data_IF_169294312715
#
_entry.id   IF_169294312715
#
_cell.length_a   1.000
_cell.length_b   1.000
_cell.length_c   1.000
_cell.angle_alpha   90.00
_cell.angle_beta   90.00
_cell.angle_gamma   90.00
#
_symmetry.space_group_name_H-M   'P 1'
#
loop_
_entity.id
_entity.type
_entity.pdbx_description
1 polymer ?
#
# COMPACT_ATOMS: atom_id res chain seq x y z
N UNK A 1 -33.63 -70.06 -26.03
CA UNK A 1 -32.98 -69.97 -25.05
C UNK A 1 -31.78 -68.47 -24.84
N UNK A 2 -32.45 -67.65 -24.96
CA UNK A 2 -32.00 -66.18 -24.89
C UNK A 2 -31.32 -65.90 -23.79
N UNK A 3 -29.92 -65.98 -23.71
CA UNK A 3 -28.71 -65.30 -22.54
C UNK A 3 -28.97 -63.66 -22.60
N UNK A 4 -29.39 -63.15 -21.76
CA UNK A 4 -29.28 -61.87 -21.17
C UNK A 4 -28.23 -61.11 -20.75
N UNK A 5 -27.36 -60.95 -21.34
CA UNK A 5 -26.17 -59.93 -21.34
C UNK A 5 -26.76 -58.73 -20.36
N UNK A 6 -25.86 -58.62 -18.90
CA UNK A 6 -25.83 -57.69 -18.45
C UNK A 6 -24.88 -57.05 -18.69
N UNK A 7 -24.48 -55.52 -19.10
CA UNK A 7 -23.16 -54.83 -19.27
C UNK A 7 -24.06 -54.09 -17.96
N UNK A 8 -23.15 -54.49 -16.82
CA UNK A 8 -22.33 -53.21 -15.57
C UNK A 8 -21.71 -52.45 -16.12
N UNK A 9 -22.82 -51.06 -16.37
CA UNK A 9 -21.64 -50.04 -15.94
C UNK A 9 -21.16 -49.31 -14.98
N UNK A 10 -19.90 -48.96 -14.52
CA UNK A 10 -19.25 -48.81 -13.84
C UNK A 10 -19.29 -46.99 -13.80
N UNK A 11 -20.25 -46.24 -13.02
CA UNK A 11 -20.01 -44.86 -13.13
C UNK A 11 -18.45 -44.57 -12.16
N UNK A 12 -17.74 -44.10 -12.86
CA UNK A 12 -16.38 -43.33 -12.37
C UNK A 12 -16.90 -41.98 -12.04
N UNK A 13 -16.87 -41.69 -10.65
CA UNK A 13 -17.31 -40.41 -10.41
C UNK A 13 -15.76 -40.13 -10.13
N UNK A 14 -15.20 -39.17 -11.31
CA UNK A 14 -14.37 -38.01 -11.19
C UNK A 14 -14.40 -37.14 -9.97
N UNK A 15 -14.06 -37.24 -8.88
CA UNK A 15 -14.30 -36.52 -7.99
C UNK A 15 -13.02 -35.41 -8.26
N UNK A 16 -12.98 -34.00 -8.84
CA UNK A 16 -12.56 -33.21 -9.20
C UNK A 16 -12.20 -32.29 -7.51
N UNK A 17 -10.79 -32.38 -7.39
CA UNK A 17 -9.96 -32.21 -6.27
C UNK A 17 -9.97 -30.89 -7.02
N UNK A 18 -10.71 -29.62 -6.19
CA UNK A 18 -10.71 -28.23 -6.92
C UNK A 18 -9.06 -27.97 -6.16
N UNK A 19 -8.41 -27.55 -6.91
CA UNK A 19 -6.63 -27.52 -6.49
C UNK A 19 -6.90 -25.59 -5.88
N UNK A 20 -6.78 -25.57 -4.28
CA UNK A 20 -6.76 -24.03 -4.38
C UNK A 20 -5.71 -23.11 -5.22
N UNK A 21 -6.68 -21.91 -5.59
CA UNK A 21 -5.13 -21.33 -6.77
C UNK A 21 -5.06 -20.73 -6.17
N UNK A 22 -3.57 -20.87 -5.85
CA UNK A 22 -2.57 -20.11 -5.33
C UNK A 22 -2.57 -18.21 -6.28
N UNK A 23 -3.05 -17.36 -5.40
CA UNK A 23 -3.60 -15.69 -5.76
C UNK A 23 -2.05 -15.27 -5.43
N UNK A 24 -1.43 -14.67 -6.59
CA UNK A 24 0.11 -14.06 -6.41
C UNK A 24 0.21 -12.99 -5.33
N UNK A 25 -1.24 -12.51 -5.22
CA UNK A 25 -0.83 -11.25 -3.91
C UNK A 25 -0.15 -12.47 -2.57
N UNK A 26 -0.04 -13.60 -2.87
CA UNK A 26 -0.05 -14.46 -0.95
C UNK A 26 1.89 -14.08 -0.78
N UNK A 27 2.31 -14.07 -1.78
CA UNK A 27 3.96 -14.17 -2.14
C UNK A 27 4.63 -12.72 -1.77
N UNK A 28 3.65 -12.01 -1.89
CA UNK A 28 4.40 -10.34 -1.18
C UNK A 28 4.85 -10.73 -0.58
N UNK A 29 6.13 -10.17 -0.32
CA UNK A 29 7.13 -10.02 0.59
C UNK A 29 7.01 -8.65 1.79
N UNK A 30 6.68 -9.17 2.79
CA UNK A 30 6.32 -8.19 3.84
C UNK A 30 7.45 -8.65 4.67
N UNK A 31 7.79 -7.82 6.07
CA UNK A 31 8.47 -7.66 7.10
C UNK A 31 7.63 -7.84 8.42
N UNK A 32 7.60 -8.53 9.24
CA UNK A 32 7.09 -8.94 11.00
C UNK A 32 7.63 -7.31 11.56
N UNK A 33 6.90 -6.76 12.32
CA UNK A 33 7.66 -6.20 13.42
C UNK A 33 7.41 -7.05 14.66
N UNK A 34 8.37 -6.74 15.29
CA UNK A 34 9.76 -5.69 15.34
C UNK A 34 11.16 -6.26 14.74
N UNK A 35 11.37 -7.56 14.93
CA UNK A 35 12.26 -8.32 13.91
C UNK A 35 12.53 -7.98 12.78
N UNK A 36 11.95 -7.45 11.94
CA UNK A 36 11.73 -7.55 10.13
C UNK A 36 11.98 -8.74 9.83
N UNK A 37 11.88 -9.77 10.13
CA UNK A 37 11.67 -10.97 9.36
C UNK A 37 10.96 -10.99 8.20
N UNK A 38 10.98 -11.27 7.24
CA UNK A 38 10.64 -11.82 5.99
C UNK A 38 9.04 -12.35 6.20
N UNK A 39 7.82 -12.33 5.77
CA UNK A 39 6.64 -12.47 5.59
C UNK A 39 5.93 -12.98 4.43
N UNK A 40 5.39 -13.85 4.35
CA UNK A 40 4.05 -13.83 2.96
C UNK A 40 3.16 -14.64 3.97
N UNK A 41 2.06 -14.17 2.87
CA UNK A 41 0.87 -14.69 3.40
C UNK A 41 0.92 -16.14 2.86
N UNK A 42 1.22 -16.39 2.11
CA UNK A 42 1.64 -17.83 1.45
C UNK A 42 2.28 -18.50 2.41
N UNK A 43 3.17 -18.00 3.91
CA UNK A 43 3.60 -18.62 4.90
C UNK A 43 3.05 -18.57 6.50
N UNK A 44 1.85 -18.60 5.89
CA UNK A 44 0.99 -18.79 6.85
C UNK A 44 0.10 -19.78 7.50
N UNK A 45 -0.54 -20.54 8.15
CA UNK A 45 -1.47 -21.41 8.20
C UNK A 45 -2.36 -21.15 6.46
N UNK A 46 -2.15 -22.12 5.78
CA UNK A 46 -3.47 -22.13 4.83
C UNK A 46 -5.12 -22.48 4.80
N UNK A 47 -4.82 -22.94 6.03
CA UNK A 47 -6.31 -23.84 6.54
C UNK A 47 -7.44 -23.07 7.09
N UNK A 48 -6.51 -21.80 7.44
CA UNK A 48 -7.20 -20.90 8.71
C UNK A 48 -7.96 -19.83 7.43
N UNK A 49 -9.07 -19.62 7.52
CA UNK A 49 -9.24 -17.86 6.57
C UNK A 49 -8.45 -16.61 7.65
N UNK A 50 -8.07 -15.62 6.86
CA UNK A 50 -7.37 -14.92 6.85
C UNK A 50 -7.98 -13.07 7.09
N UNK A 51 -8.21 -12.47 8.40
CA UNK A 51 -8.04 -11.68 8.53
C UNK A 51 -6.93 -10.39 8.37
N UNK A 52 -6.63 -9.46 7.24
CA UNK A 52 -6.14 -8.30 7.42
C UNK A 52 -6.45 -7.24 7.58
N UNK A 53 -5.93 -6.50 8.85
CA UNK A 53 -6.53 -5.14 8.64
C UNK A 53 -4.90 -4.16 8.30
N UNK A 54 -5.43 -3.38 7.56
CA UNK A 54 -4.23 -1.82 7.02
C UNK A 54 -4.50 -0.92 7.82
N UNK A 55 -3.54 -0.59 8.63
CA UNK A 55 -3.48 0.90 9.70
C UNK A 55 -2.06 1.60 9.28
N UNK A 56 -1.95 2.87 9.88
CA UNK A 56 -0.88 4.10 9.97
C UNK A 56 -1.05 4.27 11.39
N UNK A 57 0.34 4.71 12.32
CA UNK A 57 0.25 5.21 13.46
C UNK A 57 -0.22 6.81 13.49
N UNK A 58 -0.05 7.52 12.32
CA UNK A 58 -1.27 8.66 12.14
C UNK A 58 -2.34 8.49 11.90
N UNK A 59 -3.14 7.12 11.64
CA UNK A 59 -4.88 7.49 10.93
C UNK A 59 -5.43 7.17 11.99
N UNK A 60 -6.19 8.65 12.49
CA UNK A 60 -7.05 8.58 13.94
C UNK A 60 -7.98 8.15 13.40
N UNK A 61 -9.01 7.13 12.55
CA UNK A 61 -9.93 6.55 12.23
C UNK A 61 -9.42 4.81 12.88
N UNK A 62 -8.15 4.65 12.14
CA UNK A 62 -7.58 3.43 12.64
C UNK A 62 -7.12 3.09 14.41
N UNK A 63 -6.66 4.01 14.80
CA UNK A 63 -6.81 4.31 16.50
C UNK A 63 -7.82 3.93 17.30
N UNK A 64 -9.09 4.65 16.63
CA UNK A 64 -10.22 4.36 17.53
C UNK A 64 -11.07 3.01 17.29
N UNK A 65 -10.75 2.25 15.78
CA UNK A 65 -10.86 1.02 15.55
C UNK A 65 -10.08 0.00 16.23
N UNK A 66 -8.85 0.28 16.74
CA UNK A 66 -7.88 -0.64 17.55
C UNK A 66 -7.93 -1.44 18.61
N UNK A 67 -9.14 -0.85 19.31
CA UNK A 67 -9.81 -1.78 20.49
C UNK A 67 -11.05 -2.82 19.88
N UNK A 68 -11.26 -2.59 18.86
CA UNK A 68 -12.74 -3.48 18.34
C UNK A 68 -11.56 -4.61 17.44
N UNK A 69 -11.02 -4.03 17.14
CA UNK A 69 -9.26 -5.44 16.29
C UNK A 69 -8.45 -6.34 17.22
N UNK A 70 -8.23 -5.68 18.27
CA UNK A 70 -7.72 -6.10 19.51
C UNK A 70 -8.61 -7.64 20.08
N UNK A 71 -9.89 -6.92 20.69
CA UNK A 71 -11.19 -8.25 21.25
C UNK A 71 -11.46 -8.67 20.05
N UNK A 72 -11.23 -8.34 18.47
CA UNK A 72 -11.62 -9.63 17.77
C UNK A 72 -10.69 -10.59 17.71
N UNK A 73 -8.81 -10.13 17.64
CA UNK A 73 -8.09 -11.34 17.72
C UNK A 73 -8.54 -12.08 18.81
N UNK A 74 -8.51 -11.02 20.56
CA UNK A 74 -8.49 -11.87 21.36
C UNK A 74 -9.74 -13.30 21.37
N UNK A 75 -11.15 -13.08 20.12
CA UNK A 75 -11.79 -13.96 20.19
C UNK A 75 -11.93 -15.01 19.02
N UNK A 76 -10.99 -14.81 17.87
CA UNK A 76 -11.12 -15.86 16.78
C UNK A 76 -9.74 -16.13 16.59
N UNK A 77 -8.71 -15.52 17.56
CA UNK A 77 -7.41 -16.40 16.94
C UNK A 77 -7.11 -17.75 16.50
N UNK A 78 -7.67 -18.39 17.38
CA UNK A 78 -7.62 -19.92 17.03
C UNK A 78 -8.40 -20.67 15.50
N UNK A 79 -9.39 -19.96 15.43
CA UNK A 79 -9.94 -20.09 14.22
C UNK A 79 -9.33 -19.14 13.33
N UNK A 80 -8.82 -17.83 12.76
CA UNK A 80 -8.17 -16.93 11.98
C UNK A 80 -7.18 -17.00 11.99
N UNK A 81 -6.36 -16.63 10.83
CA UNK A 81 -5.15 -15.64 11.02
C UNK A 81 -5.41 -14.09 10.78
N UNK A 82 -5.13 -13.38 11.86
CA UNK A 82 -4.94 -11.87 12.38
C UNK A 82 -4.32 -11.73 11.95
N UNK A 83 -3.72 -10.48 11.43
CA UNK A 83 -2.58 -9.93 11.39
C UNK A 83 -3.15 -8.18 10.77
N UNK A 84 -2.54 -7.42 11.67
CA UNK A 84 -2.07 -6.10 11.72
C UNK A 84 -0.74 -5.60 10.14
N UNK A 85 -1.69 -5.01 9.39
CA UNK A 85 -0.61 -4.52 8.21
C UNK A 85 -0.56 -2.99 8.29
N UNK A 86 0.58 -2.41 9.10
CA UNK A 86 0.89 -1.11 9.08
C UNK A 86 1.68 -0.84 7.42
N UNK A 87 0.88 0.13 6.52
CA UNK A 87 1.33 0.82 5.33
C UNK A 87 2.49 0.87 4.97
N UNK A 88 3.03 1.33 6.31
CA UNK A 88 4.54 1.78 6.63
C UNK A 88 5.23 2.87 5.87
N UNK A 89 4.11 4.39 5.71
CA UNK A 89 4.26 5.11 4.95
C UNK A 89 4.66 6.42 6.36
N UNK A 90 5.35 7.11 6.11
CA UNK A 90 5.67 7.99 7.02
C UNK A 90 5.75 8.07 8.35
N UNK A 91 6.53 6.10 8.46
CA UNK A 91 6.05 5.74 10.06
C UNK A 91 7.51 5.85 10.41
N UNK A 92 7.74 5.60 11.92
CA UNK A 92 8.73 5.28 12.71
C UNK A 92 8.91 4.31 13.69
N UNK A 93 9.78 3.64 13.83
CA UNK A 93 9.30 2.22 14.66
C UNK A 93 8.91 2.71 16.19
N UNK A 94 9.26 3.69 16.72
CA UNK A 94 8.86 3.98 17.74
C UNK A 94 7.29 4.36 18.06
N UNK A 95 6.91 4.82 16.66
CA UNK A 95 5.39 5.14 16.72
C UNK A 95 4.51 3.86 16.27
N UNK A 96 5.58 2.98 15.50
CA UNK A 96 4.29 1.35 16.14
C UNK A 96 4.60 0.70 17.18
N UNK A 97 5.43 0.68 17.97
CA UNK A 97 5.67 0.48 19.45
C UNK A 97 4.43 0.94 20.02
N UNK A 98 5.10 2.23 20.37
CA UNK A 98 3.43 3.24 21.08
C UNK A 98 2.08 2.68 21.04
N UNK A 99 1.60 2.46 19.59
CA UNK A 99 0.47 2.04 19.28
C UNK A 99 -0.26 0.35 19.50
N UNK A 100 1.14 -0.23 19.37
CA UNK A 100 1.29 -1.64 20.35
C UNK A 100 0.98 -2.20 21.62
N UNK A 101 1.58 -0.94 22.09
CA UNK A 101 1.60 -0.82 23.80
C UNK A 101 0.30 -0.30 24.10
N UNK A 102 -0.58 1.12 23.91
CA UNK A 102 -1.27 1.64 23.77
C UNK A 102 -2.23 1.08 24.16
N UNK A 103 -2.44 0.66 22.98
CA UNK A 103 -3.70 -0.40 22.38
C UNK A 103 -3.73 -2.18 23.18
N UNK A 104 -2.31 -2.68 24.00
CA UNK A 104 -2.31 -3.94 23.78
C UNK A 104 -2.10 -5.06 23.15
N UNK A 105 -2.12 -4.66 21.99
CA UNK A 105 -2.40 -5.67 20.61
C UNK A 105 -1.19 -6.97 20.64
N UNK A 106 -2.23 -8.07 20.52
CA UNK A 106 -1.12 -9.36 20.87
C UNK A 106 -1.17 -9.97 19.23
N UNK A 107 -2.31 -9.26 18.10
CA UNK A 107 -1.98 -9.99 16.90
C UNK A 107 -0.62 -9.71 16.32
N UNK A 108 -0.30 -10.43 15.65
CA UNK A 108 1.01 -10.45 14.69
C UNK A 108 1.06 -8.74 14.22
N UNK A 109 2.35 -7.82 13.83
CA UNK A 109 1.71 -7.04 13.14
C UNK A 109 3.29 -6.74 11.96
N UNK A 110 2.48 -6.42 10.60
CA UNK A 110 3.54 -7.23 9.53
C UNK A 110 3.78 -5.36 8.81
N UNK A 111 4.54 -5.31 8.05
CA UNK A 111 4.97 -3.99 7.42
C UNK A 111 4.81 -4.05 5.75
N UNK A 112 4.24 -3.70 5.51
CA UNK A 112 3.90 -3.38 3.94
C UNK A 112 5.22 -2.62 3.65
N UNK A 113 6.22 -2.67 3.53
CA UNK A 113 7.50 -1.86 2.90
C UNK A 113 7.32 -1.07 1.41
N UNK A 114 6.52 -2.09 0.70
CA UNK A 114 7.06 -1.50 -1.02
C UNK A 114 4.81 -1.49 -1.06
N UNK A 115 4.57 -1.45 -0.07
CA UNK A 115 2.70 -1.41 -1.00
C UNK A 115 2.32 -2.13 -1.00
N UNK A 116 2.99 -2.79 -1.74
CA UNK A 116 2.61 -3.86 -3.49
C UNK A 116 1.64 -4.69 -2.51
N UNK A 117 1.27 -4.79 -0.99
CA UNK A 117 -0.11 -6.38 -0.54
C UNK A 117 -1.29 -4.78 -0.69
N UNK A 118 -1.41 -4.01 -0.16
CA UNK A 118 -2.74 -2.98 -0.29
C UNK A 118 -2.58 -2.88 -1.98
N UNK A 119 -2.12 -2.36 -2.60
CA UNK A 119 -2.23 -2.05 -3.89
C UNK A 119 -2.56 -3.53 -4.41
N UNK A 120 -2.34 -4.51 -4.73
CA UNK A 120 -2.64 -5.66 -4.65
C UNK A 120 -4.08 -6.04 -4.13
N UNK A 121 -4.49 -5.69 -2.86
CA UNK A 121 -5.65 -5.87 -2.40
C UNK A 121 -6.62 -4.87 -2.83
N UNK A 122 -6.51 -3.54 -3.21
CA UNK A 122 -7.35 -2.15 -3.54
C UNK A 122 -7.77 -1.64 -2.29
N UNK A 123 -6.33 -1.36 -1.60
CA UNK A 123 -6.17 0.04 -0.57
C UNK A 123 -6.34 1.26 -1.34
N UNK A 124 -7.49 1.88 -0.95
CA UNK A 124 -7.68 3.45 -1.27
C UNK A 124 -7.23 4.44 -0.38
N UNK A 125 -7.48 3.72 1.12
CA UNK A 125 -7.49 4.48 2.65
C UNK A 125 -7.14 3.62 3.72
N UNK A 126 -6.67 4.02 4.76
CA UNK A 126 -7.30 3.92 5.87
C UNK A 126 -7.49 3.69 7.18
N UNK A 127 -8.70 3.17 7.98
CA UNK A 127 -8.10 1.80 8.02
C UNK A 127 -8.77 0.76 6.97
N UNK A 128 -8.55 -0.32 6.40
CA UNK A 128 -9.09 -1.12 5.42
C UNK A 128 -8.54 -2.46 6.14
N UNK A 129 -9.98 -3.00 6.19
CA UNK A 129 -10.03 -4.23 6.44
C UNK A 129 -10.49 -5.60 5.50
N UNK A 130 -9.96 -6.77 5.12
CA UNK A 130 -9.60 -7.59 4.48
C UNK A 130 -10.31 -8.81 4.33
N UNK A 131 -11.00 -9.37 4.37
CA UNK A 131 -11.35 -11.12 4.96
C UNK A 131 -11.04 -12.17 3.69
N UNK A 132 -10.11 -13.13 3.88
CA UNK A 132 -9.37 -13.99 2.94
C UNK A 132 -10.01 -15.50 2.94
N UNK A 133 -10.68 -16.20 2.13
CA UNK A 133 -10.91 -17.51 2.72
C UNK A 133 -9.43 -18.25 2.33
N UNK A 134 -9.75 -19.93 2.99
CA UNK A 134 -8.46 -20.55 2.79
C UNK A 134 -7.85 -20.93 0.94
N UNK A 135 -8.60 -21.04 0.24
CA UNK A 135 -8.49 -20.88 -0.76
C UNK A 135 -7.73 -19.62 -1.48
N UNK A 136 -7.48 -18.62 -0.87
CA UNK A 136 -6.77 -16.99 -0.87
C UNK A 136 -7.93 -16.27 -1.25
N UNK A 137 -9.21 -16.17 -1.52
CA UNK A 137 -10.16 -15.54 -2.52
C UNK A 137 -10.70 -14.36 -1.12
N UNK A 138 -10.78 -13.16 -1.62
CA UNK A 138 -11.22 -11.80 -0.96
C UNK A 138 -12.81 -11.98 -1.14
N UNK A 139 -13.40 -12.18 0.26
CA UNK A 139 -14.54 -13.20 0.23
C UNK A 139 -15.17 -11.14 0.52
N UNK A 140 -14.72 -10.23 1.35
CA UNK A 140 -14.86 -8.77 2.24
C UNK A 140 -14.03 -7.87 2.24
N UNK A 141 -14.40 -6.49 1.90
CA UNK A 141 -13.08 -5.50 2.40
C UNK A 141 -14.32 -4.67 2.65
N UNK A 142 -14.15 -3.89 3.90
CA UNK A 142 -13.95 -2.11 4.48
C UNK A 142 -13.48 -1.61 4.74
N UNK A 143 -14.01 -0.02 5.39
CA UNK A 143 -13.09 0.90 5.91
C UNK A 143 -13.44 0.94 7.80
N UNK A 144 -14.96 -0.03 7.78
CA UNK A 144 -15.69 -0.04 8.78
C UNK A 144 -15.30 -0.96 9.83
N UNK A 145 -15.44 -0.74 11.10
CA UNK A 145 -15.53 -1.88 12.32
C UNK A 145 -17.23 -1.49 12.84
N UNK A 146 -17.70 -2.44 12.28
CA UNK A 146 -19.40 -2.50 12.29
C UNK A 146 -19.99 -3.93 12.45
N UNK A 147 -20.90 -3.90 12.82
CA UNK A 147 -21.70 -4.91 13.17
C UNK A 147 -22.18 -6.33 11.86
N UNK A 148 -21.57 -5.50 10.76
CA UNK A 148 -21.20 -6.01 9.37
C UNK A 148 -20.27 -6.39 9.21
N UNK A 149 -19.11 -6.22 9.56
CA UNK A 149 -18.12 -6.76 9.77
C UNK A 149 -18.08 -7.80 10.57
N UNK A 150 -18.45 -7.67 11.99
CA UNK A 150 -18.87 -8.77 13.13
C UNK A 150 -19.33 -10.32 12.77
N UNK A 151 -20.43 -9.84 11.81
CA UNK A 151 -20.91 -10.87 11.21
C UNK A 151 -20.09 -11.70 10.35
N UNK A 152 -19.63 -11.53 9.50
CA UNK A 152 -18.87 -11.68 8.69
C UNK A 152 -17.66 -12.40 8.81
N UNK A 153 -17.09 -11.88 10.32
CA UNK A 153 -15.89 -12.97 11.00
C UNK A 153 -16.83 -13.72 11.78
N UNK A 154 -17.58 -13.74 12.21
CA UNK A 154 -18.31 -14.57 13.25
C UNK A 154 -18.57 -16.24 11.78
N UNK A 155 -18.93 -15.71 10.91
CA UNK A 155 -19.28 -16.62 9.98
C UNK A 155 -17.97 -17.55 9.44
N UNK A 156 -17.07 -16.72 9.08
CA UNK A 156 -15.78 -17.22 8.76
C UNK A 156 -15.06 -17.79 9.99
N UNK A 157 -15.30 -17.62 10.96
CA UNK A 157 -14.73 -18.36 12.38
C UNK A 157 -15.13 -20.17 11.83
N UNK A 158 -16.51 -19.69 11.76
CA UNK A 158 -17.52 -21.05 11.53
C UNK A 158 -17.07 -21.83 10.46
N UNK A 159 -15.99 -21.89 9.49
CA UNK A 159 -15.89 -21.82 8.01
C UNK A 159 -17.27 -21.97 7.61
N UNK A 160 -17.87 -20.93 7.44
CA UNK A 160 -19.24 -20.83 6.58
C UNK A 160 -18.77 -19.53 5.52
N UNK A 161 -17.88 -20.11 4.19
CA UNK A 161 -18.07 -18.95 3.57
C UNK A 161 -19.06 -18.50 2.49
N UNK A 162 -19.65 -17.03 2.79
CA UNK A 162 -20.02 -16.39 2.00
C UNK A 162 -19.79 -16.45 0.58
N UNK A 163 -21.17 -15.99 -0.93
CA UNK A 163 -20.34 -15.84 -1.95
C UNK A 163 -20.10 -14.23 -1.99
N UNK A 164 -18.91 -14.05 -2.35
CA UNK A 164 -18.63 -12.54 -2.41
C UNK A 164 -17.57 -12.84 -3.38
N UNK A 165 -17.44 -11.75 -4.95
CA UNK A 165 -16.56 -11.49 -5.57
C UNK A 165 -16.15 -10.34 -5.59
N UNK A 166 -15.31 -10.20 -5.13
CA UNK A 166 -14.24 -9.44 -5.25
C UNK A 166 -12.46 -9.72 -5.36
N UNK A 167 -12.81 -9.29 -6.97
CA UNK A 167 -11.48 -9.73 -7.62
C UNK A 167 -10.50 -8.71 -7.58
N UNK A 168 -9.60 -8.88 -6.00
CA UNK A 168 -8.17 -7.69 -6.33
C UNK A 168 -7.67 -8.61 -7.30
N UNK A 169 -7.12 -7.34 -8.59
CA UNK A 169 -6.33 -8.14 -9.53
C UNK A 169 -5.27 -7.37 -9.23
N UNK A 170 -3.88 -7.96 -8.58
CA UNK A 170 -2.65 -7.13 -8.66
C UNK A 170 -2.29 -6.78 -10.15
N UNK A 171 -1.45 -5.40 -9.83
CA UNK A 171 -1.17 -4.66 -11.42
C UNK A 171 -0.64 -5.59 -12.09
N UNK A 172 -0.76 -5.96 -13.58
CA UNK A 172 0.13 -7.07 -14.66
C UNK A 172 1.68 -6.60 -14.67
N UNK A 173 2.34 -7.51 -14.98
CA UNK A 173 3.60 -6.83 -15.30
C UNK A 173 4.06 -6.18 -16.61
N UNK A 174 3.31 -6.31 -18.04
CA UNK A 174 2.88 -5.29 -18.74
C UNK A 174 2.69 -3.44 -18.24
N UNK A 175 1.22 -3.91 -17.53
CA UNK A 175 1.10 -2.64 -16.96
C UNK A 175 1.89 -1.87 -16.11
N UNK A 176 2.79 -2.40 -15.21
CA UNK A 176 3.84 -1.93 -14.46
C UNK A 176 5.11 -1.16 -15.61
N UNK A 177 5.53 -2.49 -16.51
CA UNK A 177 6.54 -2.03 -17.88
C UNK A 177 6.00 -0.90 -18.14
N UNK A 178 4.85 -0.31 -19.24
CA UNK A 178 3.89 0.43 -18.93
C UNK A 178 3.91 2.02 -18.36
N UNK A 179 3.53 1.46 -17.00
CA UNK A 179 3.88 2.75 -16.17
C UNK A 179 4.97 3.49 -15.84
N UNK A 180 6.04 2.61 -15.92
CA UNK A 180 7.50 2.96 -15.84
C UNK A 180 8.41 3.68 -16.88
N UNK A 181 7.81 3.32 -18.59
CA UNK A 181 8.02 3.40 -19.11
C UNK A 181 8.98 5.25 -19.32
N UNK A 182 7.79 6.33 -19.49
CA UNK A 182 8.35 7.55 -19.45
C UNK A 182 9.42 7.64 -18.62
N UNK A 183 9.71 7.20 -17.41
CA UNK A 183 11.25 7.21 -16.81
C UNK A 183 12.25 6.66 -16.93
N UNK A 184 12.41 5.73 -17.98
CA UNK A 184 13.44 4.94 -18.38
C UNK A 184 14.67 5.38 -18.99
N UNK A 185 14.15 6.61 -19.73
CA UNK A 185 15.26 7.07 -20.43
C UNK A 185 15.28 8.48 -20.16
N UNK A 186 16.76 9.38 -19.94
CA UNK A 186 16.93 10.80 -19.54
C UNK A 186 16.89 11.26 -18.27
N UNK A 187 17.14 12.22 -18.01
CA UNK A 187 16.97 12.89 -16.57
C UNK A 187 15.56 13.58 -15.95
N UNK A 188 15.24 12.98 -15.26
CA UNK A 188 13.85 13.41 -14.81
C UNK A 188 13.81 14.38 -13.14
N UNK A 189 13.08 15.41 -12.27
CA UNK A 189 12.92 15.44 -11.68
C UNK A 189 11.53 14.94 -11.23
N UNK A 190 11.22 14.34 -10.02
CA UNK A 190 9.59 13.74 -9.49
C UNK A 190 9.89 13.86 -8.03
N UNK A 191 8.55 14.83 -8.02
CA UNK A 191 8.15 15.52 -6.45
C UNK A 191 7.05 14.38 -6.35
N UNK A 192 7.17 13.50 -5.67
CA UNK A 192 6.16 12.54 -4.74
C UNK A 192 5.64 13.38 -3.63
N UNK A 193 4.12 13.35 -3.27
CA UNK A 193 3.59 13.47 -2.37
C UNK A 193 2.34 13.22 -2.17
N UNK A 194 1.01 14.05 -1.14
CA UNK A 194 0.07 13.38 -1.08
C UNK A 194 -0.85 14.68 -0.93
N UNK A 195 -2.20 14.70 -1.53
CA UNK A 195 -3.12 16.06 -1.67
C UNK A 195 -3.57 16.04 0.45
N UNK A 196 -2.93 15.32 0.66
CA UNK A 196 -3.86 15.22 1.72
C UNK A 196 -2.62 15.78 3.33
N UNK A 197 -1.45 15.50 3.46
CA UNK A 197 -0.54 15.25 4.10
C UNK A 197 -0.24 16.70 4.83
N UNK A 198 -0.49 18.04 3.96
CA UNK A 198 -0.79 19.09 4.82
C UNK A 198 -1.84 19.42 6.07
N UNK A 199 -2.84 19.05 5.91
CA UNK A 199 -4.06 19.33 6.31
C UNK A 199 -4.26 17.88 7.42
N UNK A 200 -4.88 16.70 6.79
CA UNK A 200 -4.63 15.56 7.31
C UNK A 200 -3.52 15.29 8.65
N UNK A 201 -2.24 15.58 8.29
CA UNK A 201 -1.68 14.97 9.89
C UNK A 201 -1.42 16.20 10.46
N UNK A 202 -1.69 17.21 10.48
CA UNK A 202 -2.11 18.21 10.97
C UNK A 202 -2.23 17.94 12.79
N UNK A 203 -3.45 17.00 12.64
CA UNK A 203 -3.68 16.74 14.57
C UNK A 203 -2.77 15.82 14.93
N UNK A 204 -2.48 14.45 14.32
CA UNK A 204 -1.36 13.78 14.75
C UNK A 204 -0.33 13.88 14.02
N UNK A 205 0.69 14.57 13.44
CA UNK A 205 1.84 14.86 13.08
C UNK A 205 2.00 16.39 12.29
N UNK A 206 1.81 17.30 13.23
CA UNK A 206 2.11 18.73 12.92
C UNK A 206 3.64 18.79 12.51
N UNK A 207 4.86 18.13 12.57
CA UNK A 207 5.60 18.70 11.84
C UNK A 207 5.93 17.94 10.80
N UNK A 208 4.97 16.85 10.18
CA UNK A 208 5.20 16.54 8.85
C UNK A 208 4.32 17.09 8.40
N UNK A 209 3.43 17.26 8.47
CA UNK A 209 2.22 18.17 7.99
C UNK A 209 2.58 19.86 7.73
N UNK A 210 3.34 20.05 8.22
CA UNK A 210 4.31 21.53 8.14
C UNK A 210 5.60 21.22 7.02
N UNK A 211 5.99 19.91 7.06
CA UNK A 211 6.93 19.64 6.13
C UNK A 211 6.66 19.78 4.84
N UNK A 212 5.21 18.99 4.31
CA UNK A 212 4.56 18.99 3.50
C UNK A 212 4.14 20.24 2.96
N UNK A 213 3.42 20.99 3.75
CA UNK A 213 3.35 22.64 3.30
C UNK A 213 4.10 23.39 2.97
N UNK A 214 5.29 23.53 3.46
CA UNK A 214 6.26 24.13 3.09
C UNK A 214 7.11 23.30 1.09
N UNK A 215 7.19 22.17 1.81
CA UNK A 215 7.91 21.77 0.13
C UNK A 215 7.05 21.64 -1.08
N UNK A 216 5.95 21.43 -0.64
CA UNK A 216 4.74 21.83 -1.82
C UNK A 216 4.42 23.18 -2.20
N UNK A 217 4.99 24.29 -0.85
CA UNK A 217 4.65 25.94 -1.81
C UNK A 217 5.99 25.69 -2.48
N UNK A 218 6.97 25.88 -1.65
CA UNK A 218 8.27 25.75 -2.50
C UNK A 218 8.45 25.10 -3.78
N UNK A 219 7.75 24.10 -4.24
CA UNK A 219 7.65 23.56 -5.59
C UNK A 219 8.06 24.30 -7.13
N UNK A 220 7.32 25.34 -6.89
CA UNK A 220 7.36 26.64 -7.77
C UNK A 220 8.45 27.45 -7.97
N UNK A 221 8.93 27.34 -7.13
CA UNK A 221 10.62 28.06 -7.04
C UNK A 221 11.58 27.53 -7.22
N UNK A 222 11.26 25.98 -7.30
CA UNK A 222 12.44 24.95 -7.14
C UNK A 222 12.38 25.07 -8.69
N UNK A 223 11.35 24.55 -9.26
CA UNK A 223 10.91 24.55 -10.41
C UNK A 223 11.12 25.63 -11.48
N UNK A 224 11.15 27.01 -11.14
CA UNK A 224 11.79 28.36 -11.43
C UNK A 224 13.53 28.26 -11.22
N UNK A 225 14.31 27.65 -10.62
CA UNK A 225 15.25 27.64 -10.18
C UNK A 225 16.42 26.57 -11.47
N UNK A 226 15.48 25.37 -11.63
CA UNK A 226 15.85 24.85 -12.87
C UNK A 226 14.81 24.30 -13.73
N UNK A 227 14.54 25.34 -14.54
CA UNK A 227 13.76 25.12 -15.50
C UNK A 227 13.79 24.34 -16.79
N UNK A 228 15.37 24.07 -16.70
CA UNK A 228 15.61 23.07 -18.30
C UNK A 228 15.50 21.02 -17.96
N UNK A 229 15.34 21.18 -16.79
CA UNK A 229 14.73 19.79 -16.07
C UNK A 229 13.38 19.50 -16.36
N UNK A 230 13.14 18.07 -16.92
CA UNK A 230 11.58 17.90 -16.95
C UNK A 230 11.09 17.21 -15.49
N UNK A 231 10.15 18.46 -15.15
CA UNK A 231 9.36 17.89 -14.15
C UNK A 231 8.56 17.12 -13.79
N UNK A 232 7.97 16.77 -13.27
CA UNK A 232 7.10 16.08 -13.17
C UNK A 232 6.23 15.19 -11.25
N UNK A 233 4.80 15.85 -10.89
CA UNK A 233 4.14 15.79 -9.68
C UNK A 233 3.89 14.49 -9.20
N UNK A 234 3.79 13.42 -8.76
CA UNK A 234 3.40 12.22 -8.26
C UNK A 234 2.45 12.21 -6.67
N UNK A 235 0.95 12.27 -7.20
CA UNK A 235 0.70 12.00 -5.65
C UNK A 235 0.17 10.10 -5.35
N UNK A 236 0.38 10.10 -4.03
CA UNK A 236 -0.41 8.99 -3.49
C UNK A 236 -2.06 8.82 -4.00
N UNK A 237 -2.05 7.78 -4.19
CA UNK A 237 -3.76 7.35 -4.77
C UNK A 237 -4.33 7.32 -3.37
N UNK A 238 -3.84 6.92 -2.31
CA UNK A 238 -4.22 7.08 -0.81
C UNK A 238 -5.77 8.02 -0.82
N UNK A 239 -6.53 7.85 -0.54
CA UNK A 239 -8.22 9.23 -0.34
C UNK A 239 -7.53 10.35 -1.93
N UNK A 240 -7.30 9.86 -2.34
CA UNK A 240 -6.83 11.05 -4.14
C UNK A 240 -7.64 10.49 -5.26
N UNK A 241 -8.19 11.37 -5.52
CA UNK A 241 -9.51 11.24 -6.16
C UNK A 241 -8.81 12.47 -7.58
N UNK A 242 -9.40 12.46 -8.60
CA UNK A 242 -9.19 13.46 -9.80
C UNK A 242 -9.34 15.25 -9.28
N UNK A 243 -10.62 15.28 -8.34
CA UNK A 243 -11.30 16.43 -7.74
C UNK A 243 -10.02 16.81 -6.58
N UNK A 244 -9.61 15.91 -6.12
CA UNK A 244 -8.63 15.84 -5.09
C UNK A 244 -7.53 16.39 -5.15
N UNK A 245 -7.01 16.02 -6.72
CA UNK A 245 -5.62 16.61 -6.98
C UNK A 245 -5.97 17.69 -7.93
N UNK A 246 -7.15 17.98 -8.18
CA UNK A 246 -7.38 19.59 -8.77
C UNK A 246 -7.41 20.75 -7.81
N UNK A 247 -7.97 20.25 -6.30
CA UNK A 247 -8.24 21.19 -5.43
C UNK A 247 -6.59 21.53 -4.63
N UNK A 248 -6.11 19.96 -5.08
CA UNK A 248 -4.55 20.27 -4.60
C UNK A 248 -3.62 20.84 -5.66
N UNK A 249 -3.63 21.05 -6.98
CA UNK A 249 -2.60 21.90 -7.34
C UNK A 249 -3.65 22.94 -7.77
N UNK A 250 -4.73 23.60 -7.19
CA UNK A 250 -4.60 25.18 -7.45
C UNK A 250 -4.80 25.89 -6.38
N UNK A 251 -4.58 24.84 -4.91
CA UNK A 251 -4.01 25.26 -3.29
C UNK A 251 -3.09 26.20 -3.83
N UNK A 252 -2.29 25.08 -4.00
CA UNK A 252 -0.43 25.57 -4.28
C UNK A 252 0.08 26.21 -5.50
N UNK A 253 -1.01 26.71 -6.41
CA UNK A 253 -0.69 27.33 -8.05
C UNK A 253 0.48 26.70 -8.71
N UNK A 254 0.28 24.96 -8.50
CA UNK A 254 1.35 24.04 -8.91
C UNK A 254 1.33 24.43 -10.77
N UNK A 255 2.89 24.72 -10.89
CA UNK A 255 3.70 25.55 -12.41
C UNK A 255 3.82 24.02 -12.83
N UNK A 256 3.81 22.28 -12.12
CA UNK A 256 4.41 21.09 -12.87
C UNK A 256 3.07 20.33 -12.90
N UNK A 257 3.43 19.61 -14.09
CA UNK A 257 2.01 18.51 -13.97
C UNK A 257 2.17 17.50 -13.18
N UNK A 258 0.94 17.39 -12.31
CA UNK A 258 0.78 16.10 -11.79
C UNK A 258 0.01 15.02 -12.21
N UNK A 259 -0.31 13.79 -11.23
CA UNK A 259 -0.49 12.58 -11.77
C UNK A 259 -1.01 11.80 -10.58
N UNK A 260 -1.73 11.13 -10.46
CA UNK A 260 -2.20 10.05 -9.75
C UNK A 260 -1.13 8.67 -9.64
N UNK A 261 -0.47 8.36 -8.65
CA UNK A 261 -0.01 6.91 -8.88
C UNK A 261 -1.48 5.86 -8.05
N UNK A 262 -2.41 5.94 -9.18
CA UNK A 262 -3.35 5.21 -9.01
C UNK A 262 -3.15 3.63 -8.75
N UNK A 263 -2.17 3.05 -9.05
CA UNK A 263 -1.97 1.45 -8.52
C UNK A 263 -0.77 1.51 -7.85
N UNK A 264 -0.24 2.83 -7.24
CA UNK A 264 1.16 2.64 -6.40
C UNK A 264 2.10 1.92 -7.06
N UNK A 265 2.42 2.09 -8.49
CA UNK A 265 3.41 1.31 -8.82
C UNK A 265 4.89 2.55 -8.87
N UNK A 266 4.60 3.53 -8.89
CA UNK A 266 5.87 4.51 -8.78
C UNK A 266 6.35 4.98 -7.35
N UNK A 267 5.85 5.01 -6.87
CA UNK A 267 5.93 4.98 -5.31
C UNK A 267 6.66 3.66 -4.94
N UNK A 268 5.83 2.44 -5.34
CA UNK A 268 6.86 1.13 -4.71
C UNK A 268 7.74 0.84 -6.04
N UNK A 269 7.95 1.19 -6.94
CA UNK A 269 9.10 0.93 -7.87
C UNK A 269 10.32 2.16 -7.45
N UNK A 270 9.62 3.20 -6.96
CA UNK A 270 10.83 4.44 -6.35
C UNK A 270 11.29 4.13 -5.13
N UNK A 271 10.21 3.41 -4.24
CA UNK A 271 10.77 2.91 -2.88
C UNK A 271 10.14 4.07 -2.02
N UNK A 272 9.00 4.93 -2.65
CA UNK A 272 8.62 6.11 -1.69
C UNK A 272 7.94 5.87 -0.72
N UNK A 273 8.82 5.81 0.52
CA UNK A 273 8.16 5.70 1.86
C UNK A 273 7.88 7.01 3.02
N UNK A 274 8.73 7.96 2.42
CA UNK A 274 8.36 9.16 2.92
C UNK A 274 7.81 10.21 2.33
N UNK A 275 7.33 11.05 2.56
CA UNK A 275 6.50 12.10 1.82
C UNK A 275 6.70 13.65 2.50
N UNK A 276 6.74 14.53 1.93
CA UNK A 276 7.13 14.68 0.22
C UNK A 276 8.86 14.25 -0.32
N UNK A 277 8.99 13.41 -0.49
CA UNK A 277 10.30 12.94 -1.58
C UNK A 277 10.22 13.79 -3.24
N UNK A 278 11.44 14.52 -3.35
CA UNK A 278 11.80 15.33 -4.39
C UNK A 278 12.66 13.63 -4.87
N UNK A 279 12.90 13.53 -6.35
CA UNK A 279 13.84 12.16 -6.46
C UNK A 279 14.24 12.70 -7.87
N UNK A 280 15.68 12.81 -8.49
CA UNK A 280 16.45 12.92 -9.41
C UNK A 280 16.57 11.28 -9.75
N UNK A 281 16.11 11.18 -11.00
CA UNK A 281 16.26 10.04 -12.14
C UNK A 281 16.56 10.10 -13.25
N UNK A 282 18.21 9.21 -13.48
CA UNK A 282 18.41 9.41 -14.74
C UNK A 282 18.50 8.24 -15.29
N UNK A 283 17.61 7.37 -16.16
CA UNK A 283 17.97 6.59 -17.49
C UNK A 283 17.25 4.83 -16.19
N UNK A 284 15.79 5.82 -15.63
CA UNK A 284 15.62 4.67 -14.78
C UNK A 284 16.07 4.67 -13.41
N UNK A 285 16.99 5.29 -13.37
CA UNK A 285 17.53 5.25 -11.69
C UNK A 285 17.74 6.10 -10.82
N UNK A 286 17.19 6.00 -9.50
CA UNK A 286 17.67 6.90 -8.68
C UNK A 286 18.70 7.54 -8.68
N UNK A 287 19.32 8.90 -8.98
CA UNK A 287 20.49 9.58 -8.51
C UNK A 287 20.47 10.12 -7.69
N UNK A 288 19.52 10.97 -6.94
CA UNK A 288 19.35 11.14 -5.38
C UNK A 288 17.85 11.34 -4.94
N UNK A 289 17.68 11.40 -3.62
CA UNK A 289 16.62 11.37 -3.14
C UNK A 289 16.54 12.65 -1.94
N UNK A 290 15.88 13.61 -1.93
CA UNK A 290 16.18 14.82 -1.08
C UNK A 290 14.32 14.51 -0.55
N UNK A 291 14.31 14.78 1.17
CA UNK A 291 13.37 14.67 1.76
C UNK A 291 12.91 15.69 2.95
N UNK A 292 14.62 16.34 2.84
CA UNK A 292 14.43 18.05 3.80
C UNK A 292 14.47 19.07 2.49
N UNK A 293 13.75 19.70 2.60
CA UNK A 293 13.68 21.07 1.93
C UNK A 293 13.42 22.53 2.78
N UNK A 294 14.34 22.41 3.47
CA UNK A 294 14.23 23.50 4.57
C UNK A 294 15.33 24.44 3.78
N UNK A 295 16.00 23.99 2.49
CA UNK A 295 17.14 24.44 2.09
C UNK A 295 17.37 24.82 0.43
N UNK A 296 16.82 25.12 -0.10
CA UNK A 296 16.50 25.35 -1.39
C UNK A 296 17.65 25.80 -2.20
N UNK A 297 18.50 26.05 -1.81
CA UNK A 297 19.95 26.68 -1.89
C UNK A 297 20.67 25.19 -2.42
N UNK A 298 20.47 24.53 -0.95
CA UNK A 298 21.37 23.57 -1.17
C UNK A 298 21.08 22.20 -2.12
N UNK A 299 19.58 21.83 -2.26
CA UNK A 299 18.85 20.98 -3.14
C UNK A 299 19.54 21.61 -4.68
N UNK A 300 18.93 22.82 -4.79
CA UNK A 300 19.56 23.52 -6.74
C UNK A 300 21.59 23.23 -6.29
N UNK A 301 21.81 23.71 -5.73
CA UNK A 301 23.42 23.49 -5.65
C UNK A 301 24.23 22.18 -5.45
N UNK A 302 23.28 20.86 -4.97
CA UNK A 302 23.80 19.91 -4.84
C UNK A 302 23.40 18.94 -6.28
N UNK A 303 22.26 19.70 -7.20
CA UNK A 303 22.16 19.26 -8.84
C UNK A 303 23.27 20.18 -9.78
N UNK A 304 23.78 21.18 -9.28
CA UNK A 304 24.07 22.04 -9.88
C UNK A 304 25.82 21.23 -10.16
N UNK A 305 26.56 21.09 -8.81
CA UNK A 305 27.43 19.97 -8.21
C UNK A 305 27.80 18.60 -9.24
N UNK A 306 26.66 18.24 -9.34
CA UNK A 306 26.58 16.37 -10.16
C UNK A 306 26.76 16.83 -11.24
N UNK A 307 26.20 17.68 -12.24
CA UNK A 307 25.87 17.92 -13.66
C UNK A 307 27.24 18.46 -14.11
N UNK A 308 28.30 19.09 -13.32
CA UNK A 308 29.85 19.48 -13.51
C UNK A 308 30.42 18.06 -13.60
N UNK A 309 30.18 17.22 -12.54
CA UNK A 309 31.21 16.35 -12.83
C UNK A 309 30.94 15.30 -13.80
N UNK A 310 29.55 14.99 -13.91
CA UNK A 310 29.16 14.42 -15.21
C UNK A 310 29.59 14.68 -16.96
N UNK A 311 29.86 16.08 -16.86
CA UNK A 311 30.29 16.79 -18.29
C UNK A 311 31.69 16.66 -18.36
N UNK A 312 32.09 16.91 -17.14
CA UNK A 312 34.36 16.65 -17.70
C UNK A 312 34.48 15.03 -17.66
N UNK A 313 33.91 13.78 -18.11
CA UNK A 313 34.14 12.79 -18.23
C UNK A 313 34.19 12.50 -19.75
#
# INVERSE_FOLDING_TARGET
>A
MFIRQWVAGALILLSMATVAQHQPYQDIQLKQFPDLQPRTLSSIDNKKPTYLKFWASWCKPCMEQMPHFEKTYQKYSDELNIIAVNINMNEEAARIEEVIKRFDLHMPVWLDNEGALGVALGLIGTPYSVLINPEGKVLYTTHESDAALDVRLAMLAEGKSGESGITAEPVSLEQKKKLLEPWAQGEHLIFFTATWCDWYLADTRPEMAQQCNSAQSDLNTLHKRLPDMPWHGVVNHLWTDEQALKEFTQKYDMRIDFSIDTFGVLFNSFKIRDIPTLVWIKDGKIVKRITEFENIDAVVGQHQTTVKKNGES
#
